data_IF_945716773872
#
_entry.id   IF_945716773872
#
_cell.length_a   1.000
_cell.length_b   1.000
_cell.length_c   1.000
_cell.angle_alpha   90.00
_cell.angle_beta   90.00
_cell.angle_gamma   90.00
#
_symmetry.space_group_name_H-M   'P 1'
#
loop_
_entity.id
_entity.type
_entity.pdbx_description
1 polymer ?
#
# COMPACT_ATOMS: atom_id res chain seq x y z
N UNK A 1 -5.68 17.88 -33.54
CA UNK A 1 -5.18 19.39 -33.89
C UNK A 1 -5.65 20.03 -32.71
N UNK A 2 -5.15 21.18 -32.13
CA UNK A 2 -5.82 21.94 -31.17
C UNK A 2 -7.00 22.82 -31.98
N UNK A 3 -8.38 22.91 -31.32
CA UNK A 3 -9.03 23.92 -32.29
C UNK A 3 -10.05 23.54 -32.90
N UNK A 4 -10.34 21.71 -33.01
CA UNK A 4 -11.01 20.86 -33.58
C UNK A 4 -12.31 20.69 -32.80
N UNK A 5 -13.62 20.44 -33.57
CA UNK A 5 -15.06 20.58 -32.65
C UNK A 5 -14.82 19.44 -32.65
N UNK A 6 -15.83 18.89 -31.22
CA UNK A 6 -15.62 17.70 -30.01
C UNK A 6 -16.58 16.95 -31.19
N UNK A 7 -16.84 16.09 -31.21
CA UNK A 7 -18.15 15.35 -32.09
C UNK A 7 -19.22 15.05 -30.97
N UNK A 8 -20.55 15.45 -31.30
CA UNK A 8 -21.69 15.54 -30.07
C UNK A 8 -21.77 17.07 -29.13
N UNK A 9 -20.98 18.01 -29.37
CA UNK A 9 -20.52 19.10 -28.31
C UNK A 9 -20.58 20.40 -29.28
N UNK A 10 -21.42 21.12 -29.97
CA UNK A 10 -20.75 22.18 -31.38
C UNK A 10 -21.02 23.01 -30.35
N UNK A 11 -19.37 23.77 -29.96
CA UNK A 11 -19.10 24.89 -29.18
C UNK A 11 -18.04 24.55 -27.75
N UNK A 12 -17.42 23.40 -27.53
CA UNK A 12 -16.70 23.05 -27.49
C UNK A 12 -15.51 22.65 -28.15
N UNK A 13 -13.85 23.97 -27.60
CA UNK A 13 -12.85 23.12 -28.24
C UNK A 13 -12.24 21.79 -27.57
N UNK A 14 -11.87 20.87 -28.51
CA UNK A 14 -11.05 19.25 -28.12
C UNK A 14 -9.57 19.98 -27.08
N UNK A 15 -9.79 19.69 -26.21
CA UNK A 15 -8.89 20.04 -24.76
C UNK A 15 -9.35 20.91 -23.62
N UNK A 16 -11.11 21.40 -24.08
CA UNK A 16 -11.53 22.02 -23.05
C UNK A 16 -12.02 21.15 -21.73
N UNK A 17 -12.07 22.12 -20.67
CA UNK A 17 -12.46 21.06 -19.20
C UNK A 17 -14.26 21.08 -18.96
N UNK A 18 -14.84 20.59 -18.97
CA UNK A 18 -16.30 20.89 -18.66
C UNK A 18 -16.59 20.50 -17.24
N UNK A 19 -17.58 21.16 -16.53
CA UNK A 19 -17.78 20.68 -14.93
C UNK A 19 -19.44 20.50 -15.17
N UNK A 20 -19.82 19.54 -13.81
CA UNK A 20 -21.10 19.58 -13.93
C UNK A 20 -21.01 19.62 -12.16
N UNK A 21 -22.13 20.70 -11.78
CA UNK A 21 -22.78 20.09 -10.30
C UNK A 21 -23.63 19.40 -10.00
N UNK A 22 -23.57 18.24 -9.32
CA UNK A 22 -24.58 17.34 -8.54
C UNK A 22 -24.67 17.60 -7.34
N UNK A 23 -25.50 17.08 -6.89
CA UNK A 23 -25.95 17.02 -5.31
C UNK A 23 -24.89 16.70 -4.15
N UNK A 24 -23.86 15.58 -4.95
CA UNK A 24 -23.10 15.25 -4.10
C UNK A 24 -21.43 16.00 -4.68
N UNK A 25 -21.77 16.86 -5.31
CA UNK A 25 -20.37 17.68 -5.59
C UNK A 25 -20.12 17.82 -7.10
N UNK A 26 -19.00 18.27 -7.46
CA UNK A 26 -18.60 18.74 -9.06
C UNK A 26 -18.34 17.63 -9.76
N UNK A 27 -18.53 17.36 -10.64
CA UNK A 27 -17.70 16.13 -11.79
C UNK A 27 -17.09 16.67 -13.01
N UNK A 28 -16.06 16.06 -13.29
CA UNK A 28 -15.03 17.23 -14.31
C UNK A 28 -15.30 16.20 -15.47
N UNK A 29 -15.18 16.74 -16.97
CA UNK A 29 -15.09 16.12 -17.88
C UNK A 29 -14.16 16.72 -18.59
N UNK A 30 -13.31 15.59 -19.61
CA UNK A 30 -12.57 16.28 -20.75
C UNK A 30 -13.16 15.89 -22.08
N UNK A 31 -13.38 17.66 -22.81
CA UNK A 31 -13.58 16.97 -24.01
C UNK A 31 -12.49 17.07 -25.06
N UNK A 32 -12.88 15.58 -25.92
CA UNK A 32 -12.45 14.83 -26.94
C UNK A 32 -12.38 15.24 -28.51
N UNK A 33 -11.82 14.70 -29.21
CA UNK A 33 -12.36 14.62 -30.80
C UNK A 33 -13.59 13.40 -30.78
N UNK A 34 -12.91 12.43 -30.33
CA UNK A 34 -14.55 11.52 -30.47
C UNK A 34 -15.19 11.27 -29.10
N UNK A 35 -15.34 12.64 -28.38
CA UNK A 35 -16.10 12.32 -27.25
C UNK A 35 -15.94 13.08 -26.08
N UNK A 36 -16.30 12.46 -24.87
CA UNK A 36 -16.13 13.39 -23.72
C UNK A 36 -15.37 12.05 -22.91
N UNK A 37 -14.28 12.33 -22.11
CA UNK A 37 -13.97 11.28 -20.89
C UNK A 37 -14.57 11.79 -20.01
N UNK A 38 -14.69 11.16 -18.57
CA UNK A 38 -14.88 11.56 -17.14
C UNK A 38 -13.40 11.84 -16.26
N UNK A 39 -13.16 12.65 -15.49
CA UNK A 39 -11.74 13.16 -14.99
C UNK A 39 -11.82 13.28 -13.61
N UNK A 40 -10.51 13.17 -12.75
CA UNK A 40 -10.77 13.95 -11.51
C UNK A 40 -10.25 14.84 -11.90
N UNK A 41 -10.60 15.69 -10.65
CA UNK A 41 -10.17 16.91 -9.94
C UNK A 41 -8.71 17.36 -10.42
N UNK A 42 -7.64 16.22 -9.81
CA UNK A 42 -6.30 16.70 -10.23
C UNK A 42 -5.90 16.78 -12.17
N UNK A 43 -6.61 15.85 -12.62
CA UNK A 43 -6.10 15.97 -13.93
C UNK A 43 -7.33 16.58 -14.51
N UNK A 44 -8.28 17.72 -14.20
CA UNK A 44 -8.94 18.56 -14.67
C UNK A 44 -8.34 20.12 -14.22
N UNK A 45 -7.11 20.13 -12.97
CA UNK A 45 -6.52 21.28 -12.90
C UNK A 45 -5.26 21.21 -13.90
N UNK A 46 -4.69 19.82 -13.97
CA UNK A 46 -3.52 19.82 -15.16
C UNK A 46 -3.39 20.25 -16.65
N UNK A 47 -4.55 19.56 -16.81
CA UNK A 47 -5.19 20.28 -18.34
C UNK A 47 -5.31 21.67 -18.65
N UNK A 48 -5.95 21.99 -17.45
CA UNK A 48 -6.29 23.72 -17.12
C UNK A 48 -4.84 24.32 -16.92
N UNK A 49 -4.01 23.72 -16.55
CA UNK A 49 -2.72 24.40 -16.24
C UNK A 49 -1.75 24.67 -17.62
N UNK A 50 -1.79 23.31 -18.70
CA UNK A 50 -1.37 23.19 -19.48
C UNK A 50 -1.96 23.57 -20.58
N UNK A 51 -3.50 24.07 -21.12
CA UNK A 51 -4.09 24.74 -21.62
C UNK A 51 -5.24 25.62 -21.06
N UNK A 52 -5.82 26.83 -20.77
CA UNK A 52 -6.32 27.48 -20.31
C UNK A 52 -7.86 27.85 -21.20
N UNK A 53 -7.44 27.21 -22.71
CA UNK A 53 -8.41 27.48 -23.48
C UNK A 53 -9.12 29.39 -23.26
N UNK A 54 -7.76 30.06 -22.38
CA UNK A 54 -8.84 31.19 -22.42
C UNK A 54 -9.81 31.24 -21.42
N UNK A 55 -9.95 30.61 -20.56
CA UNK A 55 -11.14 30.35 -19.37
C UNK A 55 -10.43 30.31 -18.07
N UNK A 56 -11.12 31.26 -17.10
CA UNK A 56 -10.34 31.01 -15.99
C UNK A 56 -10.81 30.32 -14.95
N UNK A 57 -12.22 29.27 -15.18
CA UNK A 57 -12.68 28.36 -14.33
C UNK A 57 -13.07 27.18 -15.47
N UNK A 58 -13.31 26.04 -15.14
CA UNK A 58 -13.77 25.06 -16.02
C UNK A 58 -15.62 25.54 -16.23
N UNK A 59 -15.51 25.12 -17.42
CA UNK A 59 -16.59 25.65 -18.27
C UNK A 59 -18.20 24.71 -17.94
N UNK A 60 -18.96 25.64 -16.91
CA UNK A 60 -19.78 24.88 -16.24
C UNK A 60 -21.08 24.51 -17.13
N UNK A 61 -21.64 23.51 -17.14
CA UNK A 61 -22.38 22.97 -18.36
C UNK A 61 -23.72 21.62 -16.94
N UNK A 62 -25.13 21.62 -18.29
CA UNK A 62 -25.95 21.14 -17.57
C UNK A 62 -25.91 19.74 -18.04
N UNK A 63 -26.72 19.08 -17.12
CA UNK A 63 -26.22 17.30 -17.45
C UNK A 63 -26.69 17.09 -18.49
N UNK A 64 -27.81 17.66 -19.64
CA UNK A 64 -28.08 17.48 -20.73
C UNK A 64 -27.03 17.76 -21.92
N UNK A 65 -26.40 18.56 -21.59
CA UNK A 65 -25.32 18.86 -22.86
C UNK A 65 -24.26 17.71 -22.59
N UNK A 66 -23.84 16.76 -21.42
CA UNK A 66 -23.22 15.72 -21.51
C UNK A 66 -24.04 14.42 -22.13
N UNK A 67 -25.50 14.53 -22.07
CA UNK A 67 -26.02 13.21 -22.71
C UNK A 67 -25.62 13.05 -23.74
N UNK A 68 -25.71 13.97 -24.59
CA UNK A 68 -25.67 14.28 -25.84
C UNK A 68 -24.30 13.94 -26.72
N UNK A 69 -22.89 13.39 -25.92
CA UNK A 69 -22.00 13.21 -26.09
C UNK A 69 -21.15 12.25 -25.69
N UNK A 70 -21.05 11.10 -26.68
CA UNK A 70 -20.40 9.78 -26.38
C UNK A 70 -19.52 9.94 -25.81
N UNK A 71 -19.37 8.93 -24.38
CA UNK A 71 -18.38 8.50 -23.67
C UNK A 71 -17.27 7.60 -24.12
N UNK A 72 -16.33 8.14 -23.84
CA UNK A 72 -14.91 8.02 -24.21
C UNK A 72 -13.58 7.79 -23.13
N UNK A 73 -12.55 6.80 -23.13
CA UNK A 73 -11.89 6.33 -22.76
C UNK A 73 -10.35 6.80 -23.59
N UNK A 74 -10.07 7.51 -23.38
CA UNK A 74 -8.66 7.55 -24.45
C UNK A 74 -7.46 8.40 -23.79
N UNK A 75 -7.44 9.17 -22.98
CA UNK A 75 -6.84 9.78 -21.92
C UNK A 75 -6.52 9.24 -20.73
N UNK A 76 -4.79 8.53 -20.52
CA UNK A 76 -4.37 8.33 -19.66
C UNK A 76 -4.75 8.85 -18.24
N UNK A 77 -5.85 8.86 -17.57
CA UNK A 77 -5.84 9.88 -16.73
C UNK A 77 -6.14 8.57 -15.20
N UNK A 78 -6.63 7.58 -15.61
CA UNK A 78 -6.76 6.53 -14.51
C UNK A 78 -5.58 6.61 -13.42
N UNK A 79 -4.22 6.84 -13.53
CA UNK A 79 -3.45 6.50 -12.48
C UNK A 79 -3.50 7.56 -11.61
N UNK A 80 -4.05 9.11 -12.01
CA UNK A 80 -3.90 10.20 -11.24
C UNK A 80 -5.16 9.88 -9.85
N UNK A 81 -4.58 10.23 -8.72
CA UNK A 81 -5.76 10.39 -7.62
C UNK A 81 -6.70 11.59 -7.97
N UNK A 82 -7.70 11.07 -7.60
CA UNK A 82 -8.87 12.03 -7.65
C UNK A 82 -8.96 13.58 -7.44
N UNK A 83 -8.18 13.94 -6.34
CA UNK A 83 -7.60 15.24 -5.70
C UNK A 83 -6.12 14.76 -5.43
N UNK A 84 -5.16 16.08 -5.59
CA UNK A 84 -4.24 16.19 -5.20
C UNK A 84 -4.50 15.87 -3.56
N UNK A 85 -3.10 15.09 -3.26
CA UNK A 85 -2.36 14.56 -2.28
C UNK A 85 -2.01 15.96 -1.35
N UNK A 86 -3.26 15.87 0.16
CA UNK A 86 -2.25 16.53 1.16
C UNK A 86 -0.57 16.11 1.88
N UNK A 87 0.12 17.04 1.45
CA UNK A 87 1.42 16.80 1.76
C UNK A 87 1.60 16.30 2.85
N UNK A 88 1.82 15.67 3.98
CA UNK A 88 2.37 14.88 4.81
C UNK A 88 3.80 15.81 5.70
N UNK A 89 3.39 16.25 6.84
CA UNK A 89 4.96 17.42 7.18
C UNK A 89 6.27 16.30 7.50
N UNK A 90 7.21 17.45 7.26
CA UNK A 90 8.44 17.10 7.25
C UNK A 90 9.47 15.86 8.02
N UNK A 91 8.51 15.72 9.33
CA UNK A 91 9.08 14.40 9.72
C UNK A 91 8.08 13.55 10.27
N UNK A 92 7.35 12.91 9.92
CA UNK A 92 6.85 11.59 9.47
C UNK A 92 7.16 10.52 9.12
N UNK A 93 6.70 9.48 10.05
CA UNK A 93 6.56 7.89 9.97
C UNK A 93 5.75 7.46 9.41
N UNK A 94 6.32 6.82 7.95
CA UNK A 94 5.41 6.01 6.82
C UNK A 94 5.26 4.65 7.23
N UNK A 95 4.41 4.35 7.81
CA UNK A 95 4.11 2.86 7.70
C UNK A 95 3.50 1.79 6.97
N UNK A 96 4.07 0.65 6.53
CA UNK A 96 3.02 -0.28 5.76
C UNK A 96 2.68 -1.26 6.58
N UNK A 97 0.96 -1.29 6.46
CA UNK A 97 0.36 -2.22 7.44
C UNK A 97 0.14 -3.21 6.69
N UNK A 98 0.28 -4.19 6.86
CA UNK A 98 -0.28 -5.91 6.16
C UNK A 98 -1.32 -5.93 7.12
N UNK A 99 -2.27 -6.61 7.00
CA UNK A 99 -3.26 -7.48 7.88
C UNK A 99 -4.03 -8.90 6.69
N UNK A 100 -3.65 -9.51 7.15
CA UNK A 100 -4.42 -10.87 7.22
C UNK A 100 -6.33 -10.45 6.78
N UNK A 101 -6.82 -11.07 5.99
CA UNK A 101 -7.69 -10.91 5.58
C UNK A 101 -8.73 -12.87 5.62
N UNK A 102 -10.07 -12.11 5.52
CA UNK A 102 -10.95 -14.13 5.11
C UNK A 102 -10.25 -14.54 3.84
N UNK A 103 -10.48 -15.90 3.97
CA UNK A 103 -10.45 -16.52 2.49
C UNK A 103 -9.08 -16.61 1.95
N UNK A 104 -7.99 -16.35 2.64
CA UNK A 104 -6.36 -15.99 2.34
C UNK A 104 -6.92 -14.43 1.26
N UNK A 105 -7.61 -13.51 1.57
CA UNK A 105 -7.42 -12.39 1.17
C UNK A 105 -6.11 -11.80 2.10
N UNK A 106 -5.52 -10.49 1.37
CA UNK A 106 -4.89 -9.33 2.42
C UNK A 106 -4.96 -8.08 2.40
N UNK A 107 -5.07 -7.52 3.47
CA UNK A 107 -5.43 -5.77 2.93
C UNK A 107 -4.03 -5.14 3.58
N UNK A 108 -3.67 -4.16 2.97
CA UNK A 108 -2.22 -3.24 2.99
C UNK A 108 -3.03 -2.20 2.88
N UNK A 109 -2.34 -1.28 3.70
CA UNK A 109 -3.18 -0.07 4.12
C UNK A 109 -1.56 0.91 4.45
N UNK A 110 -1.28 2.48 3.85
CA UNK A 110 -0.65 3.36 4.15
C UNK A 110 -1.14 3.53 5.50
N UNK A 111 -0.19 4.06 6.83
CA UNK A 111 -0.20 4.51 7.64
C UNK A 111 0.83 5.74 7.71
N UNK A 112 0.56 6.85 7.95
CA UNK A 112 1.42 8.40 8.27
C UNK A 112 1.31 9.08 9.46
N UNK A 113 1.89 9.15 10.37
CA UNK A 113 2.12 10.10 11.68
C UNK A 113 3.47 10.06 12.25
N UNK A 114 2.89 10.81 13.17
CA UNK A 114 4.70 11.53 14.18
C UNK A 114 5.13 10.25 14.54
N UNK A 115 4.57 9.36 14.72
CA UNK A 115 5.41 7.94 15.70
C UNK A 115 4.92 6.55 15.13
N UNK A 116 6.09 5.53 15.38
CA UNK A 116 5.50 4.27 15.43
C UNK A 116 3.89 3.73 15.72
N UNK A 117 3.58 2.84 15.44
CA UNK A 117 1.98 2.00 15.58
C UNK A 117 2.26 1.48 16.69
N UNK A 118 2.99 1.40 18.04
CA UNK A 118 3.06 0.70 18.71
C UNK A 118 2.54 1.00 20.46
N UNK A 119 1.74 -0.35 21.38
CA UNK A 119 1.09 -0.04 22.16
C UNK A 119 2.01 1.18 23.39
N UNK A 120 2.09 2.21 23.81
CA UNK A 120 1.97 3.23 24.88
C UNK A 120 3.97 2.32 25.59
N UNK A 121 5.06 2.44 25.79
CA UNK A 121 6.00 1.98 26.77
C UNK A 121 6.15 1.19 26.50
N UNK A 122 6.12 0.60 24.97
CA UNK A 122 6.96 -0.25 24.45
C UNK A 122 7.97 -0.09 23.59
N UNK A 123 8.94 -0.46 23.51
CA UNK A 123 10.69 -0.11 22.70
C UNK A 123 10.33 -1.22 21.88
N UNK A 124 10.73 -1.35 20.73
CA UNK A 124 11.20 -1.99 19.48
C UNK A 124 12.79 -3.05 19.64
N UNK A 125 13.08 -4.23 19.84
CA UNK A 125 13.97 -4.77 20.24
C UNK A 125 15.35 -4.61 18.58
N UNK A 126 16.36 -4.09 18.73
CA UNK A 126 17.50 -3.80 17.72
C UNK A 126 17.79 -5.24 17.40
N UNK A 127 18.07 -5.15 16.07
CA UNK A 127 18.11 -6.27 15.34
C UNK A 127 20.09 -6.27 15.18
N UNK A 128 20.73 -7.53 15.33
CA UNK A 128 21.98 -7.69 15.10
C UNK A 128 22.60 -7.42 13.72
N UNK A 129 21.57 -6.88 12.96
CA UNK A 129 22.26 -6.53 11.52
C UNK A 129 21.83 -5.25 11.27
N UNK A 130 20.83 -4.09 12.23
CA UNK A 130 21.05 -2.95 12.52
C UNK A 130 22.25 -2.24 11.29
N UNK A 131 21.74 -1.57 10.58
CA UNK A 131 22.90 -0.50 9.61
C UNK A 131 21.96 0.80 9.70
N UNK A 132 21.06 1.21 10.57
CA UNK A 132 20.91 2.75 10.67
C UNK A 132 19.92 3.09 8.93
N UNK A 133 20.62 4.14 8.62
CA UNK A 133 19.81 4.55 7.34
C UNK A 133 20.22 3.36 5.79
N UNK A 134 20.60 2.21 6.33
CA UNK A 134 21.53 1.42 4.98
C UNK A 134 19.67 0.54 4.81
N UNK A 135 19.85 -0.91 4.21
CA UNK A 135 18.74 -1.69 3.38
C UNK A 135 18.23 -2.31 4.51
N UNK A 136 19.02 -2.42 6.09
CA UNK A 136 18.83 -3.75 6.38
C UNK A 136 17.99 -2.82 7.22
N UNK A 137 17.09 -4.30 7.94
CA UNK A 137 16.50 -3.96 9.15
C UNK A 137 16.65 -3.58 10.63
N UNK A 138 16.30 -2.29 11.06
CA UNK A 138 17.19 -1.71 12.36
C UNK A 138 16.34 -2.50 13.21
N UNK A 139 15.09 -2.70 13.60
CA UNK A 139 14.64 -3.24 15.19
C UNK A 139 13.06 -3.65 14.58
N UNK A 140 12.57 -5.06 15.27
CA UNK A 140 11.58 -5.52 15.35
C UNK A 140 10.48 -5.00 17.05
N UNK A 141 9.40 -5.35 16.63
CA UNK A 141 8.51 -5.10 18.17
C UNK A 141 7.70 -6.61 17.85
N UNK A 142 7.86 -7.81 18.58
CA UNK A 142 6.42 -8.77 18.90
C UNK A 142 6.77 -8.36 20.09
N UNK A 143 5.21 -8.58 21.13
CA UNK A 143 5.15 -8.87 22.48
C UNK A 143 6.73 -9.58 23.16
N UNK A 144 6.72 -9.22 24.33
CA UNK A 144 8.02 -9.86 24.93
C UNK A 144 6.94 -11.52 25.44
N UNK A 145 7.98 -12.43 25.32
CA UNK A 145 7.68 -13.60 25.54
C UNK A 145 6.26 -14.16 25.03
N UNK A 146 6.48 -13.81 23.20
CA UNK A 146 5.07 -14.14 22.10
C UNK A 146 6.06 -14.21 21.11
N UNK A 147 5.62 -15.25 20.31
CA UNK A 147 6.18 -15.54 18.74
C UNK A 147 4.71 -15.72 18.21
N UNK A 148 5.40 -15.12 16.90
CA UNK A 148 4.36 -15.28 15.95
C UNK A 148 4.75 -16.41 14.77
N UNK A 149 3.53 -17.82 14.70
CA UNK A 149 3.34 -18.93 13.94
C UNK A 149 3.52 -18.62 12.14
N UNK A 150 4.09 -18.74 11.74
CA UNK A 150 3.32 -17.89 10.49
C UNK A 150 3.64 -18.74 9.04
N UNK A 151 3.01 -18.47 8.09
CA UNK A 151 3.31 -19.32 6.50
C UNK A 151 2.91 -18.29 5.61
N UNK A 152 4.36 -19.07 4.78
CA UNK A 152 4.30 -18.35 3.29
C UNK A 152 4.94 -19.35 2.21
N UNK A 153 3.96 -20.61 1.88
CA UNK A 153 4.46 -21.64 0.99
C UNK A 153 4.72 -22.43 2.43
N UNK A 154 6.17 -22.15 3.11
CA UNK A 154 6.72 -22.70 4.38
C UNK A 154 6.13 -22.21 5.41
N UNK A 155 6.73 -22.75 6.59
CA UNK A 155 6.42 -22.49 7.95
C UNK A 155 7.35 -21.90 8.61
N UNK A 156 7.12 -20.88 9.62
CA UNK A 156 8.25 -19.91 10.07
C UNK A 156 7.83 -19.76 11.37
N UNK A 157 8.60 -19.95 12.57
CA UNK A 157 8.42 -19.07 13.89
C UNK A 157 9.13 -17.49 14.34
N UNK A 158 8.09 -16.95 14.43
CA UNK A 158 9.17 -15.82 14.61
C UNK A 158 8.96 -15.16 16.15
N UNK A 159 9.88 -15.24 16.85
CA UNK A 159 10.08 -14.82 18.26
C UNK A 159 9.92 -13.24 18.47
N UNK A 160 10.27 -12.95 20.12
CA UNK A 160 9.99 -11.84 20.26
C UNK A 160 11.43 -10.98 20.21
N UNK A 161 12.67 -11.69 19.83
CA UNK A 161 13.84 -10.87 19.36
C UNK A 161 13.90 -11.09 17.91
N UNK A 162 12.93 -10.90 17.03
CA UNK A 162 13.01 -11.16 16.16
C UNK A 162 13.63 -11.46 14.97
N UNK A 163 14.15 -13.12 15.61
CA UNK A 163 14.43 -14.00 14.25
C UNK A 163 13.51 -15.01 14.10
N UNK A 164 13.58 -15.13 13.06
CA UNK A 164 12.76 -16.56 12.52
C UNK A 164 12.98 -18.04 11.91
N UNK A 165 12.79 -18.36 12.31
CA UNK A 165 13.10 -19.87 12.48
C UNK A 165 12.29 -21.30 11.42
N UNK A 166 12.72 -21.55 10.32
CA UNK A 166 11.89 -22.70 9.60
C UNK A 166 11.59 -23.53 10.52
N UNK A 167 9.81 -23.87 10.29
CA UNK A 167 9.63 -25.12 10.83
C UNK A 167 9.44 -26.23 9.71
N UNK A 168 10.13 -27.56 10.54
CA UNK A 168 10.52 -28.97 9.77
C UNK A 168 8.66 -29.16 8.86
N UNK A 169 8.30 -29.90 9.71
CA UNK A 169 7.11 -30.67 9.63
C UNK A 169 6.08 -30.24 10.51
N UNK A 170 4.55 -30.96 10.84
CA UNK A 170 3.78 -30.60 11.65
C UNK A 170 3.96 -31.48 12.91
N UNK A 171 4.72 -32.50 13.05
CA UNK A 171 5.12 -33.01 14.23
C UNK A 171 5.77 -32.37 14.86
N UNK A 172 6.88 -31.54 14.30
CA UNK A 172 8.02 -30.71 15.07
C UNK A 172 6.44 -28.88 15.59
N UNK A 173 6.18 -28.74 14.57
CA UNK A 173 4.86 -27.65 15.44
C UNK A 173 4.20 -27.98 16.44
N UNK A 174 3.69 -29.03 16.24
CA UNK A 174 2.73 -29.66 17.24
C UNK A 174 3.40 -30.13 18.52
N UNK A 175 4.65 -30.87 18.49
CA UNK A 175 5.90 -30.60 19.81
C UNK A 175 5.93 -29.73 20.31
N UNK A 176 6.06 -28.24 19.38
CA UNK A 176 6.26 -27.11 19.93
C UNK A 176 5.02 -25.99 20.51
N UNK A 177 4.22 -26.98 20.56
CA UNK A 177 2.68 -26.35 20.95
C UNK A 177 2.57 -24.96 19.88
N UNK A 178 2.70 -25.29 19.13
CA UNK A 178 2.45 -23.72 17.97
C UNK A 178 1.15 -23.97 17.86
N UNK A 179 0.00 -22.80 17.72
CA UNK A 179 -1.33 -22.57 17.09
C UNK A 179 -1.43 -22.53 15.49
N UNK A 180 -2.65 -22.76 15.08
CA UNK A 180 -2.63 -22.37 13.35
C UNK A 180 -1.69 -21.03 12.92
N UNK A 181 -0.92 -21.45 12.12
CA UNK A 181 -0.10 -20.27 11.45
C UNK A 181 -0.93 -19.58 10.48
N UNK A 182 -0.50 -18.73 10.83
CA UNK A 182 -0.92 -17.39 10.31
C UNK A 182 -0.15 -16.56 8.59
N UNK A 183 -1.41 -16.15 7.49
CA UNK A 183 -0.43 -15.83 6.61
C UNK A 183 0.22 -14.82 6.83
N UNK A 184 1.39 -14.47 6.18
CA UNK A 184 2.56 -13.09 6.72
C UNK A 184 2.72 -13.02 4.87
N UNK A 185 3.30 -11.77 4.92
CA UNK A 185 3.46 -10.90 3.64
C UNK A 185 5.60 -11.93 3.70
N UNK A 186 6.02 -12.19 2.69
CA UNK A 186 7.29 -12.78 2.51
C UNK A 186 8.30 -11.64 2.46
N UNK A 187 8.06 -10.03 1.54
CA UNK A 187 8.70 -8.97 2.10
C UNK A 187 9.27 -8.81 3.31
N UNK A 188 8.27 -9.23 4.39
CA UNK A 188 8.19 -8.80 5.91
C UNK A 188 9.16 -9.60 6.54
N UNK A 189 9.04 -10.91 6.63
CA UNK A 189 9.96 -12.26 6.84
C UNK A 189 11.47 -12.38 6.30
N UNK A 190 11.31 -11.69 5.44
CA UNK A 190 12.98 -12.21 4.56
C UNK A 190 14.00 -11.38 5.03
N UNK A 191 13.11 -9.90 5.63
CA UNK A 191 14.14 -8.84 6.12
C UNK A 191 14.47 -9.19 7.75
N UNK A 192 14.07 -10.74 8.45
CA UNK A 192 14.52 -11.24 9.69
C UNK A 192 15.31 -11.73 9.38
N UNK A 193 16.39 -11.75 10.82
CA UNK A 193 17.88 -12.84 10.60
C UNK A 193 17.15 -14.17 10.81
N UNK A 194 17.68 -14.77 9.72
CA UNK A 194 17.38 -16.06 10.18
C UNK A 194 18.25 -17.38 10.61
N UNK A 195 17.09 -18.00 11.58
CA UNK A 195 17.88 -18.95 12.59
C UNK A 195 18.08 -20.45 11.80
N UNK A 196 18.57 -21.46 12.81
CA UNK A 196 18.51 -23.10 12.65
C UNK A 196 16.70 -22.94 12.21
N UNK A 197 16.32 -24.34 11.11
CA UNK A 197 15.82 -24.90 11.10
C UNK A 197 15.22 -25.42 12.59
N UNK A 198 14.04 -25.58 13.05
CA UNK A 198 13.45 -26.51 13.99
C UNK A 198 12.76 -27.54 13.70
N UNK A 199 14.01 -28.90 14.29
CA UNK A 199 13.06 -30.15 14.21
C UNK A 199 13.93 -31.06 15.44
N UNK A 200 12.95 -32.53 15.23
CA UNK A 200 13.34 -33.00 16.55
C UNK A 200 14.87 -33.95 15.95
N UNK A 201 15.00 -33.87 14.74
CA UNK A 201 16.56 -34.82 14.52
C UNK A 201 17.74 -33.55 14.85
N UNK A 202 17.29 -32.18 14.58
CA UNK A 202 18.32 -30.96 14.94
C UNK A 202 18.48 -30.97 16.81
N UNK A 203 17.01 -30.98 17.48
CA UNK A 203 17.18 -30.53 18.85
C UNK A 203 17.73 -32.40 19.14
N UNK A 204 17.66 -33.39 18.59
CA UNK A 204 18.49 -34.95 19.38
C UNK A 204 19.99 -34.81 19.13
N UNK A 205 20.57 -33.41 19.10
CA UNK A 205 22.13 -33.50 19.53
C UNK A 205 22.47 -33.46 20.36
N UNK A 206 23.53 -34.49 20.18
CA UNK A 206 24.03 -34.44 21.92
C UNK A 206 25.14 -33.13 21.58
N UNK A 207 24.66 -32.49 22.89
CA UNK A 207 25.41 -31.71 23.48
C UNK A 207 26.51 -31.85 24.58
N UNK A 208 27.59 -31.64 24.77
CA UNK A 208 28.75 -31.91 25.53
C UNK A 208 28.37 -30.63 26.20
N UNK A 209 28.13 -30.34 27.45
CA UNK A 209 28.13 -29.15 28.54
C UNK A 209 29.26 -29.56 29.26
N UNK A 210 30.58 -28.91 29.07
CA UNK A 210 31.36 -28.54 30.31
C UNK A 210 30.37 -27.90 31.31
N UNK A 211 30.56 -28.15 32.59
CA UNK A 211 30.08 -27.08 33.87
C UNK A 211 31.32 -26.27 34.09
N UNK A 212 31.00 -25.05 33.34
CA UNK A 212 31.93 -24.16 34.45
C UNK A 212 32.22 -23.93 35.82
N UNK A 213 34.05 -23.58 35.97
CA UNK A 213 33.87 -23.74 37.32
C UNK A 213 33.62 -23.35 38.36
#
# INVERSE_FOLDING_TARGET
CAGDKAAGLPGFAVGSVMRITRAGGDEYYAVLAAGIQPIGQLAADLLRFSNSQGTANAVTVAPDAIRAAPIVAVLPVAGFPDRAPALSGDNGTLCVLWRAGPSGHAGVALLIGDRLPMPPGQAPVALSRADGPGPALDAVYVPPGRSAYVQVGTRYLVTDIGARFPIHDDDAARALGLPAAITAPWPILQALPAGPELSREKASTARDFVPAP
#
